data_IF_387778865028
#
_entry.id   IF_387778865028
#
_cell.length_a   1.000
_cell.length_b   1.000
_cell.length_c   1.000
_cell.angle_alpha   90.00
_cell.angle_beta   90.00
_cell.angle_gamma   90.00
#
_symmetry.space_group_name_H-M   'P 1'
#
loop_
_entity.id
_entity.type
_entity.pdbx_description
1 polymer ?
#
# COMPACT_ATOMS: atom_id res chain seq x y z
N UNK A 1 -7.10 -26.41 59.67
CA UNK A 1 -6.34 -26.33 58.25
C UNK A 1 -7.28 -25.71 57.75
N UNK A 2 -6.37 -24.35 57.02
CA UNK A 2 -7.34 -23.63 56.34
C UNK A 2 -6.34 -23.02 55.05
N UNK A 3 -6.38 -23.98 54.29
CA UNK A 3 -5.23 -23.72 52.88
C UNK A 3 -5.49 -22.66 52.22
N UNK A 4 -4.10 -22.01 51.62
CA UNK A 4 -4.23 -20.57 51.33
C UNK A 4 -4.47 -21.35 49.62
N UNK A 5 -4.90 -20.21 48.39
CA UNK A 5 -4.89 -20.36 47.22
C UNK A 5 -4.33 -18.84 46.63
N UNK A 6 -3.29 -18.75 46.75
CA UNK A 6 -2.46 -17.31 46.06
C UNK A 6 -2.90 -17.42 44.30
N UNK A 7 -3.64 -17.33 43.91
CA UNK A 7 -3.67 -16.82 42.38
C UNK A 7 -2.29 -16.37 41.65
N UNK A 8 -1.58 -17.05 40.62
CA UNK A 8 -0.76 -16.36 40.21
C UNK A 8 -1.45 -15.62 38.78
N UNK A 9 -1.55 -14.29 38.57
CA UNK A 9 -1.60 -13.92 37.09
C UNK A 9 -0.20 -13.77 36.36
N UNK A 10 0.09 -14.54 35.39
CA UNK A 10 0.82 -15.08 34.65
C UNK A 10 1.27 -13.76 33.48
N UNK A 11 1.57 -12.51 33.44
CA UNK A 11 1.34 -11.74 32.63
C UNK A 11 2.16 -12.23 31.39
N UNK A 12 1.78 -12.63 30.07
CA UNK A 12 2.61 -13.08 28.73
C UNK A 12 2.60 -11.58 28.20
N UNK A 13 4.18 -11.13 28.27
CA UNK A 13 4.93 -9.83 27.93
C UNK A 13 5.08 -10.14 26.33
N UNK A 14 3.80 -10.53 25.42
CA UNK A 14 3.68 -10.33 23.92
C UNK A 14 4.75 -8.89 23.08
N UNK A 15 6.42 -9.14 23.25
CA UNK A 15 7.24 -7.96 22.64
C UNK A 15 7.52 -9.17 21.65
N UNK A 16 6.28 -9.05 20.52
CA UNK A 16 6.99 -9.16 19.05
C UNK A 16 8.43 -8.33 18.61
N UNK A 17 9.41 -9.18 19.20
CA UNK A 17 10.48 -8.98 18.26
C UNK A 17 10.82 -7.72 17.07
N UNK A 18 10.58 -6.59 17.19
CA UNK A 18 10.99 -5.67 15.93
C UNK A 18 12.29 -6.19 15.57
N UNK A 19 12.66 -7.15 14.15
CA UNK A 19 13.02 -7.42 13.25
C UNK A 19 14.31 -6.10 12.93
N UNK A 20 15.25 -6.18 13.18
CA UNK A 20 15.92 -4.99 12.92
C UNK A 20 16.25 -4.78 11.59
N UNK A 21 16.02 -3.74 11.06
CA UNK A 21 16.38 -3.17 9.81
C UNK A 21 17.08 -3.81 9.23
N UNK A 22 16.95 -4.29 7.95
CA UNK A 22 18.03 -4.48 6.82
C UNK A 22 18.51 -3.93 6.26
N UNK A 23 19.64 -2.83 6.25
CA UNK A 23 19.92 -2.46 5.18
C UNK A 23 20.67 -3.20 3.78
N UNK A 24 19.83 -2.72 2.92
CA UNK A 24 20.18 -3.36 1.63
C UNK A 24 20.61 -2.52 0.29
N UNK A 25 21.51 -2.62 -0.11
CA UNK A 25 21.79 -2.08 -1.40
C UNK A 25 20.73 -1.99 -2.58
N UNK A 26 20.35 -1.18 -3.36
CA UNK A 26 19.86 -0.90 -4.70
C UNK A 26 19.69 -2.20 -5.50
N UNK A 27 21.28 -2.72 -5.44
CA UNK A 27 21.23 -4.17 -6.23
C UNK A 27 20.72 -5.11 -5.51
N UNK A 28 20.79 -5.62 -4.06
CA UNK A 28 19.97 -6.64 -3.42
C UNK A 28 18.74 -6.66 -3.50
N UNK A 29 18.12 -5.11 -3.35
CA UNK A 29 16.79 -4.92 -2.94
C UNK A 29 16.52 -5.17 -4.47
N UNK A 30 16.55 -4.90 -5.62
CA UNK A 30 16.12 -5.52 -7.10
C UNK A 30 16.15 -7.04 -6.80
N UNK A 31 17.68 -7.50 -6.50
CA UNK A 31 17.42 -8.85 -7.03
C UNK A 31 16.32 -9.57 -5.76
N UNK A 32 16.16 -9.29 -4.63
CA UNK A 32 15.27 -9.82 -3.70
C UNK A 32 13.30 -9.25 -4.76
N UNK A 33 13.10 -8.60 -4.93
CA UNK A 33 12.73 -8.42 -5.72
C UNK A 33 11.61 -8.73 -6.95
N UNK A 34 12.89 -9.86 -7.75
CA UNK A 34 12.17 -10.23 -9.18
C UNK A 34 11.95 -12.14 -8.70
N UNK A 35 10.70 -11.77 -9.41
CA UNK A 35 10.06 -11.26 -10.48
C UNK A 35 8.80 -10.69 -9.85
N UNK A 36 8.28 -9.66 -10.77
CA UNK A 36 7.37 -9.09 -10.75
C UNK A 36 6.41 -9.03 -11.19
N UNK A 37 5.16 -8.73 -10.52
CA UNK A 37 3.73 -8.85 -11.37
C UNK A 37 2.97 -7.16 -10.94
N UNK A 38 1.97 -7.13 -11.98
CA UNK A 38 1.43 -5.70 -12.26
C UNK A 38 -0.25 -5.90 -11.75
N UNK A 39 -0.66 -5.58 -10.56
CA UNK A 39 -2.00 -5.26 -10.32
C UNK A 39 -2.85 -4.22 -11.58
N UNK A 40 -3.17 -4.72 -12.80
CA UNK A 40 -3.28 -3.47 -13.94
C UNK A 40 -4.69 -3.31 -13.79
N UNK A 41 -5.24 -1.97 -14.23
CA UNK A 41 -6.52 -2.38 -14.58
C UNK A 41 -7.76 -2.00 -13.18
N UNK A 42 -6.77 -2.20 -11.97
CA UNK A 42 -7.98 -2.30 -10.82
C UNK A 42 -7.70 -0.38 -10.06
N UNK A 43 -6.49 -0.18 -9.62
CA UNK A 43 -6.58 1.07 -8.87
C UNK A 43 -6.40 2.19 -9.68
N UNK A 44 -5.49 1.88 -11.04
CA UNK A 44 -5.53 2.43 -12.23
C UNK A 44 -6.61 2.78 -12.45
N UNK A 45 -7.42 2.30 -12.87
CA UNK A 45 -8.78 2.69 -13.43
C UNK A 45 -9.88 3.83 -13.42
N UNK A 46 -10.33 4.44 -14.48
CA UNK A 46 -10.74 5.63 -14.60
C UNK A 46 -12.59 5.17 -14.52
N UNK A 47 -13.47 6.32 -13.71
CA UNK A 47 -12.71 6.78 -12.59
C UNK A 47 -12.72 6.25 -11.32
N UNK A 48 -12.91 5.04 -11.29
CA UNK A 48 -12.41 4.10 -9.93
C UNK A 48 -12.07 2.82 -10.42
N UNK A 49 -11.58 2.26 -9.26
CA UNK A 49 -11.72 0.64 -9.43
C UNK A 49 -12.78 -0.05 -9.52
N UNK A 50 -12.90 -1.04 -10.05
CA UNK A 50 -14.30 -1.81 -10.92
C UNK A 50 -14.85 -1.53 -12.17
N UNK A 51 -14.11 -0.21 -12.52
CA UNK A 51 -14.99 0.49 -14.08
C UNK A 51 -14.19 -0.42 -15.13
N UNK A 52 -12.66 -0.60 -15.09
CA UNK A 52 -12.21 -1.68 -16.31
C UNK A 52 -12.20 -2.78 -15.85
N UNK A 53 -12.07 -3.33 -14.58
CA UNK A 53 -12.02 -4.82 -13.88
C UNK A 53 -12.59 -4.81 -12.90
N UNK A 54 -12.86 -6.27 -12.08
CA UNK A 54 -13.64 -6.39 -10.96
C UNK A 54 -12.42 -6.01 -9.91
N UNK A 55 -12.84 -5.23 -8.98
CA UNK A 55 -12.11 -5.14 -7.47
C UNK A 55 -11.34 -6.02 -6.78
N UNK A 56 -10.10 -5.66 -6.67
CA UNK A 56 -8.77 -6.74 -5.90
C UNK A 56 -9.55 -7.23 -4.54
N UNK A 57 -9.52 -8.91 -4.36
CA UNK A 57 -9.01 -9.75 -3.33
C UNK A 57 -7.88 -9.91 -2.57
N UNK A 58 -8.05 -10.06 -1.43
CA UNK A 58 -6.86 -10.55 -0.23
C UNK A 58 -6.24 -11.53 -1.00
N UNK A 59 -6.63 -12.58 -1.35
CA UNK A 59 -6.63 -13.77 -2.01
C UNK A 59 -5.55 -13.83 -3.06
N UNK A 60 -5.55 -12.95 -4.11
CA UNK A 60 -4.89 -13.10 -5.05
C UNK A 60 -3.74 -12.15 -4.95
N UNK A 61 -3.32 -11.84 -3.60
CA UNK A 61 -1.54 -11.22 -3.09
C UNK A 61 -1.32 -12.69 -2.91
N UNK A 62 -1.95 -13.57 -2.13
CA UNK A 62 -1.32 -14.52 -1.99
C UNK A 62 -1.48 -15.55 -2.79
N UNK A 63 -1.91 -16.03 -3.63
CA UNK A 63 -2.18 -16.62 -5.18
C UNK A 63 -0.57 -15.62 -5.92
N UNK A 64 -0.61 -14.48 -6.00
CA UNK A 64 0.91 -13.92 -6.99
C UNK A 64 1.85 -14.57 -5.71
N UNK A 65 1.97 -14.56 -4.52
CA UNK A 65 3.06 -15.09 -3.81
C UNK A 65 3.68 -16.31 -4.01
N UNK A 66 2.73 -17.33 -4.16
CA UNK A 66 2.33 -18.52 -4.37
C UNK A 66 3.35 -18.95 -5.89
N UNK A 67 2.58 -18.14 -6.53
CA UNK A 67 2.90 -18.20 -8.30
C UNK A 67 4.46 -18.06 -8.18
N UNK A 68 5.24 -17.54 -6.79
CA UNK A 68 6.97 -17.28 -6.84
C UNK A 68 7.06 -15.82 -7.07
N UNK A 69 6.00 -14.52 -7.70
CA UNK A 69 6.71 -13.30 -7.79
C UNK A 69 6.78 -13.04 -6.11
N UNK A 70 8.06 -12.01 -6.28
CA UNK A 70 8.46 -11.03 -4.90
C UNK A 70 8.18 -9.96 -4.55
N UNK A 71 7.24 -9.03 -5.67
CA UNK A 71 6.99 -8.31 -5.98
C UNK A 71 5.88 -7.92 -6.89
N UNK A 72 4.67 -6.58 -6.85
CA UNK A 72 3.38 -6.23 -6.94
C UNK A 72 3.87 -5.21 -7.34
N UNK A 73 3.49 -4.61 -8.77
CA UNK A 73 3.53 -2.96 -9.11
C UNK A 73 2.06 -2.39 -8.45
N UNK A 74 1.46 -1.81 -7.91
CA UNK A 74 0.01 -1.10 -7.81
C UNK A 74 0.34 0.04 -8.41
N UNK A 75 -0.51 0.17 -9.89
CA UNK A 75 -0.64 1.30 -10.37
C UNK A 75 -2.00 1.80 -9.74
N UNK A 76 -1.76 2.95 -9.21
CA UNK A 76 -2.94 4.20 -8.39
C UNK A 76 -3.26 5.61 -9.44
N UNK A 77 -4.48 5.40 -10.12
CA UNK A 77 -4.94 6.96 -10.71
C UNK A 77 -5.57 8.08 -9.47
N UNK A 78 -5.50 9.27 -9.42
CA UNK A 78 -6.03 10.07 -8.59
C UNK A 78 -6.70 11.22 -8.83
N UNK A 79 -6.80 11.28 -10.32
CA UNK A 79 -8.07 12.61 -10.82
C UNK A 79 -9.00 12.90 -10.23
N UNK A 80 -9.68 11.80 -10.57
CA UNK A 80 -11.04 11.72 -10.01
C UNK A 80 -11.42 11.49 -8.80
N UNK A 81 -10.91 11.40 -7.27
CA UNK A 81 -10.65 11.47 -6.39
C UNK A 81 -10.08 12.55 -5.41
N UNK A 82 -10.26 13.65 -5.86
CA UNK A 82 -10.04 15.00 -5.27
C UNK A 82 -11.62 15.31 -4.85
N UNK A 83 -11.62 15.77 -3.77
CA UNK A 83 -12.94 16.20 -3.41
C UNK A 83 -12.55 18.06 -2.68
N UNK A 84 -11.46 18.67 -3.18
CA UNK A 84 -11.28 20.37 -2.81
C UNK A 84 -10.62 20.35 -4.39
N UNK A 85 -10.47 21.38 -4.79
CA UNK A 85 -9.80 22.36 -5.74
C UNK A 85 -8.73 22.57 -5.54
N UNK A 86 -7.61 23.62 -6.48
CA UNK A 86 -6.80 24.65 -5.86
C UNK A 86 -7.42 25.47 -4.51
N UNK A 87 -6.46 26.00 -3.72
CA UNK A 87 -5.05 25.53 -4.32
C UNK A 87 -4.31 23.95 -3.33
N UNK A 88 -5.78 23.46 -2.29
CA UNK A 88 -5.57 22.13 -1.34
C UNK A 88 -5.59 20.87 -2.18
N UNK A 89 -6.02 20.37 -3.18
CA UNK A 89 -6.24 19.10 -3.87
C UNK A 89 -6.27 18.68 -2.88
N UNK A 90 -7.54 18.56 -1.92
CA UNK A 90 -7.40 17.28 -1.10
C UNK A 90 -8.17 15.71 -1.87
N UNK A 91 -7.33 15.03 -1.72
CA UNK A 91 -7.90 13.48 -1.87
C UNK A 91 -8.58 13.14 -1.16
N UNK A 92 -9.71 12.27 -1.95
CA UNK A 92 -10.70 11.36 -0.64
C UNK A 92 -10.25 10.74 0.43
N UNK A 93 -10.72 11.04 1.28
CA UNK A 93 -10.20 9.60 2.43
C UNK A 93 -10.34 8.33 2.53
N UNK A 94 -11.96 8.32 1.62
CA UNK A 94 -12.08 7.01 1.29
C UNK A 94 -11.08 6.44 0.15
N UNK A 95 -11.15 6.89 -0.66
CA UNK A 95 -10.06 6.76 -2.17
C UNK A 95 -8.47 6.15 -0.89
N UNK A 96 -8.35 7.05 -0.07
CA UNK A 96 -6.72 6.86 0.37
C UNK A 96 -6.66 5.46 1.54
N UNK A 97 -7.91 5.16 1.95
CA UNK A 97 -7.99 4.33 2.74
C UNK A 97 -8.44 2.95 1.99
N UNK A 98 -8.90 2.73 1.02
CA UNK A 98 -8.77 1.77 0.27
C UNK A 98 -7.55 1.57 -0.85
N UNK A 99 -6.65 2.35 -0.98
CA UNK A 99 -5.43 2.44 -1.76
C UNK A 99 -4.61 1.58 -0.10
N UNK A 100 -4.18 2.27 1.01
CA UNK A 100 -3.77 1.57 2.16
C UNK A 100 -4.18 0.16 2.09
N UNK A 101 -5.40 -0.05 2.30
CA UNK A 101 -5.78 -1.86 2.53
C UNK A 101 -5.06 -2.77 1.17
N UNK A 102 -5.37 -2.20 0.22
CA UNK A 102 -4.74 -3.12 -1.04
C UNK A 102 -3.02 -3.08 -0.68
N UNK A 103 -2.62 -2.01 -0.55
CA UNK A 103 -0.72 -2.04 -0.17
C UNK A 103 -0.82 -3.05 1.10
N UNK A 104 -1.34 -2.48 2.11
CA UNK A 104 -1.33 -3.86 3.29
C UNK A 104 -1.72 -5.51 3.02
N UNK A 105 -2.55 -5.38 2.04
CA UNK A 105 -3.04 -6.78 1.73
C UNK A 105 -1.52 -7.18 1.01
N UNK A 106 -1.44 -6.63 0.31
CA UNK A 106 0.06 -6.79 -0.62
C UNK A 106 1.21 -6.63 0.23
N UNK A 107 1.35 -6.14 1.23
CA UNK A 107 2.54 -6.57 2.24
C UNK A 107 2.90 -7.34 3.27
N UNK A 108 1.19 -7.85 3.41
CA UNK A 108 1.02 -8.75 4.39
C UNK A 108 1.70 -10.10 4.08
N UNK A 109 1.29 -10.26 2.64
CA UNK A 109 1.73 -11.71 2.39
C UNK A 109 3.79 -12.08 2.02
N UNK A 110 4.45 -10.65 2.35
CA UNK A 110 5.61 -10.43 1.94
C UNK A 110 6.23 -10.34 0.60
N UNK A 111 5.43 -9.60 -0.12
CA UNK A 111 5.55 -9.30 -1.28
C UNK A 111 6.15 -7.24 -1.15
N UNK A 112 7.54 -7.51 -2.24
CA UNK A 112 7.94 -5.93 -2.42
C UNK A 112 6.39 -5.50 -2.98
N UNK A 113 6.09 -4.13 -2.88
CA UNK A 113 5.14 -3.10 -3.14
C UNK A 113 5.59 -1.79 -3.83
N UNK A 114 5.25 -1.59 -4.56
CA UNK A 114 5.57 -0.43 -5.85
C UNK A 114 4.60 0.20 -6.35
N UNK A 115 4.12 0.71 -5.78
CA UNK A 115 3.12 1.85 -5.82
C UNK A 115 3.96 3.17 -6.65
N UNK A 116 2.83 4.14 -7.43
CA UNK A 116 2.92 5.28 -8.31
C UNK A 116 1.68 6.37 -8.45
N UNK A 117 1.46 7.23 -9.06
CA UNK A 117 0.74 7.65 -9.89
C UNK A 117 0.37 7.60 -10.99
N UNK A 118 -0.72 7.27 -11.51
CA UNK A 118 -0.43 6.28 -12.90
C UNK A 118 -1.13 7.38 -13.95
N UNK A 119 -2.22 7.06 -14.16
CA UNK A 119 -2.86 7.98 -15.44
C UNK A 119 -3.03 9.57 -15.51
N UNK A 120 -2.83 9.63 -14.25
CA UNK A 120 -2.85 11.30 -13.76
C UNK A 120 -1.55 11.93 -14.38
N UNK A 121 -1.05 11.07 -15.55
CA UNK A 121 0.24 11.93 -16.64
C UNK A 121 0.01 11.91 -17.59
N UNK A 122 -1.14 11.55 -18.18
CA UNK A 122 -2.32 12.10 -19.72
C UNK A 122 -3.83 12.18 -19.24
N UNK A 123 -4.52 11.64 -17.86
CA UNK A 123 -5.68 12.20 -17.23
C UNK A 123 -5.32 13.23 -16.68
N UNK A 124 -5.26 14.43 -17.21
CA UNK A 124 -4.77 15.40 -16.21
C UNK A 124 -6.47 16.33 -16.41
N UNK A 125 -7.38 16.18 -15.90
CA UNK A 125 -8.30 17.08 -16.43
C UNK A 125 -8.02 18.31 -16.49
N UNK A 126 -8.34 18.88 -17.89
CA UNK A 126 -8.36 20.08 -18.67
C UNK A 126 -8.78 21.41 -17.82
N UNK A 127 -7.73 22.05 -17.01
CA UNK A 127 -7.75 23.17 -16.23
C UNK A 127 -6.92 22.43 -15.22
N UNK A 128 -6.61 21.23 -14.57
CA UNK A 128 -6.02 21.14 -13.54
C UNK A 128 -4.64 21.48 -13.62
N UNK A 129 -3.58 22.70 -12.82
CA UNK A 129 -2.23 22.52 -13.18
C UNK A 129 -1.21 21.59 -12.98
N UNK A 130 -0.39 21.27 -13.03
CA UNK A 130 0.88 20.11 -13.02
C UNK A 130 0.89 20.06 -11.01
N UNK A 131 0.71 20.87 -10.05
CA UNK A 131 0.55 21.51 -9.42
C UNK A 131 -0.13 20.29 -8.07
N UNK A 132 -1.17 19.78 -8.94
CA UNK A 132 -2.81 18.92 -8.14
C UNK A 132 -1.70 17.29 -7.32
N UNK A 133 -0.88 17.06 -8.45
CA UNK A 133 0.21 15.96 -8.13
C UNK A 133 0.70 15.88 -6.64
N UNK A 134 1.16 17.20 -6.24
CA UNK A 134 1.67 17.40 -4.63
C UNK A 134 1.41 16.39 -4.15
N UNK A 135 -0.17 16.52 -4.13
CA UNK A 135 -0.95 15.87 -2.80
C UNK A 135 -0.45 14.47 -2.66
N UNK A 136 -0.97 13.42 -3.92
CA UNK A 136 -1.02 12.29 -3.67
C UNK A 136 0.53 12.31 -3.98
N UNK A 137 1.60 12.65 -4.06
CA UNK A 137 2.86 12.82 -4.35
C UNK A 137 3.73 12.87 -2.46
N UNK A 138 3.38 13.90 -1.68
CA UNK A 138 3.33 13.94 -0.51
C UNK A 138 2.62 12.66 0.71
N UNK A 139 1.59 12.47 0.40
CA UNK A 139 0.94 11.17 0.41
C UNK A 139 1.91 9.77 0.55
N UNK A 140 1.92 9.34 -0.74
CA UNK A 140 2.68 8.14 -1.12
C UNK A 140 4.25 8.61 0.11
N UNK A 141 5.09 9.39 -0.17
CA UNK A 141 6.23 9.75 0.71
C UNK A 141 5.66 9.43 2.50
N UNK A 142 4.56 10.20 2.75
CA UNK A 142 4.52 10.00 4.35
C UNK A 142 3.99 8.43 4.25
N UNK A 143 3.40 7.69 3.49
CA UNK A 143 3.21 6.34 3.76
C UNK A 143 4.02 5.50 3.30
N UNK A 144 5.05 5.55 2.69
CA UNK A 144 6.25 4.45 2.87
C UNK A 144 7.19 5.05 3.81
N UNK A 145 7.34 6.33 4.68
CA UNK A 145 7.98 6.28 5.56
C UNK A 145 7.32 5.67 6.86
N UNK A 146 6.03 5.58 6.89
CA UNK A 146 5.15 4.90 8.30
C UNK A 146 5.53 3.52 7.67
N UNK A 147 5.91 2.62 6.81
CA UNK A 147 5.93 1.03 6.42
C UNK A 147 7.09 0.38 7.23
N UNK A 148 6.71 -0.11 7.93
CA UNK A 148 7.98 -0.69 8.92
C UNK A 148 8.99 -1.47 7.96
N UNK A 149 10.04 -0.94 8.15
CA UNK A 149 11.16 -1.67 7.05
C UNK A 149 11.68 -3.32 7.78
N UNK A 150 11.66 -3.98 7.19
CA UNK A 150 12.21 -5.14 6.67
C UNK A 150 13.76 -5.62 6.67
#
# INVERSE_FOLDING_TARGET
>A
MRSLLTSLVALASGHAALAAFTSLTAKETFARMTPGWNLGNTLDALPTEGSWMAPVQNVTFSQVYADGFRSVRIPITFNDHFISDAPNYTVDPAWLSRINYVVDAALSTGLFVVVNVHHDSWNWHYGKPRHYLKAPHKWLLKRANATPQR
#
